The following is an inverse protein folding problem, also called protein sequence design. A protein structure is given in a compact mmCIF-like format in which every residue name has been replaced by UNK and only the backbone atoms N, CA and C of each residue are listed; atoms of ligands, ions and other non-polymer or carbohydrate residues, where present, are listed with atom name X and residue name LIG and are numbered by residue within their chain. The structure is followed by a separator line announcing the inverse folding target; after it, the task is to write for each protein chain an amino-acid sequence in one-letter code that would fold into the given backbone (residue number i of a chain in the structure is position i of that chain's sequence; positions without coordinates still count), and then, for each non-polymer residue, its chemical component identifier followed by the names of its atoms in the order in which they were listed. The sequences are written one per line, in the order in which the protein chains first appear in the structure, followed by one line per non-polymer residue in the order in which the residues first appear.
data_IF_078861981106
#
_entry.id   IF_078861981106
#
_cell.length_a   1.000
_cell.length_b   1.000
_cell.length_c   1.000
_cell.angle_alpha   90.00
_cell.angle_beta   90.00
_cell.angle_gamma   90.00
#
_symmetry.space_group_name_H-M   'P 1'
#
loop_
_entity.id
_entity.type
_entity.pdbx_description
1 polymer ?
#
# COMPACT_ATOMS: atom_id res chain seq x y z
N UNK A 1 18.83 4.54 24.39
CA UNK A 1 17.50 4.13 24.18
C UNK A 1 16.91 3.99 22.90
N UNK A 2 15.87 2.61 22.97
CA UNK A 2 15.53 2.40 21.45
C UNK A 2 14.54 2.92 21.41
N UNK A 3 14.71 3.79 19.82
CA UNK A 3 14.26 4.40 19.11
C UNK A 3 12.71 3.54 18.19
N UNK A 4 11.62 4.18 18.32
CA UNK A 4 10.12 3.22 18.23
C UNK A 4 9.63 4.12 17.40
N UNK A 5 9.49 3.69 16.13
CA UNK A 5 9.60 4.34 14.87
C UNK A 5 7.84 4.44 14.58
N UNK A 6 7.00 3.86 15.38
CA UNK A 6 5.88 3.97 15.31
C UNK A 6 4.76 4.62 16.36
N UNK A 7 5.56 5.19 17.03
CA UNK A 7 5.06 6.17 18.18
C UNK A 7 5.09 7.57 17.90
N UNK A 8 3.86 8.16 18.01
CA UNK A 8 3.45 9.38 17.99
C UNK A 8 2.54 10.18 19.02
N UNK A 9 2.26 11.45 18.93
CA UNK A 9 1.60 12.09 19.39
C UNK A 9 0.34 13.18 18.74
N UNK A 10 -0.88 13.68 19.12
CA UNK A 10 -1.39 14.67 18.46
C UNK A 10 -0.75 15.68 19.33
N UNK A 11 -0.39 16.90 17.66
CA UNK A 11 0.27 18.26 18.11
C UNK A 11 -0.52 19.09 18.87
N UNK A 12 -2.25 19.22 18.84
CA UNK A 12 -2.80 19.63 19.33
C UNK A 12 -3.18 19.63 21.23
N UNK A 13 -2.99 18.47 21.53
CA UNK A 13 -3.24 18.20 22.28
C UNK A 13 -2.41 17.03 23.52
N UNK A 14 -1.58 17.01 22.66
CA UNK A 14 0.01 16.32 23.11
C UNK A 14 -0.39 14.20 23.36
N UNK A 15 -1.06 14.21 22.97
CA UNK A 15 -2.24 12.54 23.75
C UNK A 15 -1.01 12.02 22.58
N UNK A 16 -0.86 10.80 23.25
CA UNK A 16 0.30 9.75 22.98
C UNK A 16 -1.18 8.91 21.70
N UNK A 17 -0.33 8.65 20.81
CA UNK A 17 -1.15 7.58 19.87
C UNK A 17 0.24 6.22 19.47
N UNK A 18 -0.43 5.24 18.55
CA UNK A 18 0.35 4.59 17.54
C UNK A 18 -0.18 4.75 17.00
N UNK A 19 1.16 4.99 15.51
CA UNK A 19 0.72 5.24 14.10
C UNK A 19 0.29 3.88 13.32
N UNK A 20 -0.72 3.35 12.86
CA UNK A 20 -0.56 2.34 12.46
C UNK A 20 -0.79 2.00 10.70
N UNK A 21 -0.98 3.73 10.15
CA UNK A 21 -0.62 3.59 8.70
C UNK A 21 -0.41 5.16 8.61
N UNK A 22 1.35 5.41 8.12
CA UNK A 22 1.54 6.76 7.54
C UNK A 22 1.01 7.33 6.70
N UNK A 23 0.36 6.22 5.58
CA UNK A 23 -0.60 7.18 4.68
C UNK A 23 -1.65 6.24 4.28
N UNK A 24 -2.51 6.75 3.67
CA UNK A 24 -3.59 6.02 3.33
C UNK A 24 -3.88 5.96 1.62
N UNK A 25 -4.13 5.15 1.15
CA UNK A 25 -4.57 5.18 -0.49
C UNK A 25 -5.02 5.93 -1.03
N UNK A 26 -5.26 6.56 -2.06
CA UNK A 26 -5.89 7.67 -2.27
C UNK A 26 -5.92 9.24 -1.71
N UNK A 27 -5.13 9.01 -0.60
CA UNK A 27 -5.71 10.10 0.60
C UNK A 27 -4.31 10.23 1.69
N UNK A 28 -3.07 10.97 0.51
CA UNK A 28 -2.04 10.87 1.02
C UNK A 28 -1.61 11.41 2.25
N UNK A 29 -2.61 12.50 2.58
CA UNK A 29 -2.50 13.70 3.51
C UNK A 29 -2.96 13.45 4.88
N UNK A 30 -3.31 11.93 4.98
CA UNK A 30 -3.99 11.57 6.16
C UNK A 30 -3.84 9.92 6.67
N UNK A 31 -3.65 10.01 7.35
CA UNK A 31 -3.06 8.51 8.43
C UNK A 31 -4.00 7.49 9.14
N UNK A 32 -4.27 6.71 9.80
CA UNK A 32 -4.17 6.07 10.35
C UNK A 32 -4.31 5.77 11.71
N UNK A 33 -4.48 6.40 12.68
CA UNK A 33 -3.45 6.16 14.29
C UNK A 33 -4.72 5.18 15.44
N UNK A 34 -3.88 4.53 16.24
CA UNK A 34 -4.86 4.16 17.07
C UNK A 34 -4.85 4.77 18.82
N UNK A 35 -6.01 5.23 19.40
CA UNK A 35 -6.08 5.69 20.16
C UNK A 35 -5.45 5.27 21.38
N UNK A 36 -4.81 5.08 22.29
CA UNK A 36 -3.89 4.18 23.23
C UNK A 36 -5.08 4.47 24.43
N UNK A 37 -5.57 5.78 24.62
CA UNK A 37 -6.53 5.82 25.93
C UNK A 37 -7.62 4.91 25.94
N UNK A 38 -8.18 4.90 25.16
CA UNK A 38 -9.67 4.17 25.35
C UNK A 38 -9.64 2.97 25.27
N UNK A 39 -7.91 2.36 24.91
CA UNK A 39 -7.83 1.23 25.23
C UNK A 39 -8.17 -0.22 26.64
N UNK A 40 -8.83 -0.81 27.03
CA UNK A 40 -8.20 -1.78 28.17
C UNK A 40 -6.87 -1.95 28.32
N UNK A 41 -6.13 -1.98 29.43
CA UNK A 41 -4.79 -2.03 30.24
C UNK A 41 -3.92 -3.38 29.52
N UNK A 42 -5.18 -4.70 29.44
CA UNK A 42 -4.67 -5.79 28.75
C UNK A 42 -3.83 -5.73 27.14
N UNK A 43 -4.89 -4.42 26.65
CA UNK A 43 -4.32 -4.28 24.99
C UNK A 43 -3.36 -3.60 24.84
N UNK A 44 -3.46 -2.67 25.45
CA UNK A 44 -2.81 -0.84 25.65
C UNK A 44 -1.18 -1.91 25.73
N UNK A 45 -1.24 -3.08 26.82
CA UNK A 45 0.06 -3.45 27.23
C UNK A 45 0.76 -4.36 25.94
N UNK A 46 -0.06 -5.42 25.46
CA UNK A 46 0.09 -6.07 24.42
C UNK A 46 0.45 -5.58 22.67
N UNK A 47 -0.13 -3.96 22.67
CA UNK A 47 0.01 -3.07 21.93
C UNK A 47 1.95 -2.73 21.79
N UNK A 48 1.81 -1.73 22.85
CA UNK A 48 3.36 -1.39 23.76
C UNK A 48 4.47 -2.36 23.19
N UNK A 49 4.34 -3.65 23.51
CA UNK A 49 5.09 -4.62 23.65
C UNK A 49 5.18 -5.30 22.20
N UNK A 50 4.12 -4.77 20.98
CA UNK A 50 4.26 -4.95 19.87
C UNK A 50 4.95 -3.95 19.20
N UNK A 51 4.80 -2.90 19.52
CA UNK A 51 5.31 -2.11 19.07
C UNK A 51 6.95 -1.88 19.67
N UNK A 52 7.45 -2.60 20.59
CA UNK A 52 8.64 -2.38 21.27
C UNK A 52 9.53 -3.77 20.55
N UNK A 53 8.47 -4.78 19.27
CA UNK A 53 8.58 -5.79 19.53
C UNK A 53 9.79 -5.57 18.12
N UNK A 54 11.20 -6.31 17.78
CA UNK A 54 11.25 -6.40 16.76
C UNK A 54 10.30 -6.85 15.22
N UNK A 55 9.40 -7.06 15.39
CA UNK A 55 8.28 -7.40 14.13
C UNK A 55 7.66 -5.96 14.01
N UNK A 56 7.75 -5.26 14.53
CA UNK A 56 6.59 -3.88 15.33
C UNK A 56 8.10 -3.38 14.55
N UNK A 57 9.13 -2.80 14.98
CA UNK A 57 10.20 -2.03 14.38
C UNK A 57 10.90 -2.50 13.13
N UNK A 58 10.33 -3.58 12.50
CA UNK A 58 10.83 -4.21 11.14
C UNK A 58 10.00 -3.80 10.09
N UNK A 59 8.92 -4.02 10.30
CA UNK A 59 7.73 -3.48 9.67
C UNK A 59 7.58 -1.64 9.46
N UNK A 60 7.19 -1.83 7.91
CA UNK A 60 6.96 -0.66 7.38
C UNK A 60 5.94 0.18 7.62
N UNK A 61 4.70 -0.61 8.21
CA UNK A 61 3.30 -0.13 8.71
C UNK A 61 3.34 -0.65 10.20
N UNK A 62 2.78 -0.32 10.94
CA UNK A 62 2.34 -1.33 12.13
C UNK A 62 0.91 -2.12 12.37
N UNK A 63 0.44 -1.34 10.87
CA UNK A 63 -0.72 -2.53 10.59
C UNK A 63 0.25 -3.81 10.36
N UNK A 64 1.31 -4.14 9.41
CA UNK A 64 1.65 -5.09 8.85
C UNK A 64 1.59 -6.32 10.05
N UNK A 65 2.47 -5.66 11.19
CA UNK A 65 2.30 -6.43 12.54
C UNK A 65 0.82 -7.02 13.29
N UNK A 66 0.47 -6.05 13.32
CA UNK A 66 -1.10 -6.11 14.33
C UNK A 66 -1.77 -6.55 13.16
N UNK A 67 -2.02 -7.42 11.88
CA UNK A 67 -2.82 -7.78 11.59
C UNK A 67 -2.51 -9.67 11.38
N UNK A 68 -1.39 -10.00 12.41
CA UNK A 68 -0.12 -10.76 12.65
C UNK A 68 -0.69 -11.42 14.15
N UNK A 69 -0.94 -10.30 14.92
CA UNK A 69 -0.86 -10.26 16.48
C UNK A 69 -2.16 -10.30 17.17
N UNK A 70 -2.37 -11.94 17.53
CA UNK A 70 -3.37 -12.07 18.08
C UNK A 70 -3.57 -11.49 19.80
N UNK A 71 -4.61 -10.65 20.50
CA UNK A 71 -4.98 -10.29 21.30
C UNK A 71 -5.27 -11.76 22.20
N UNK A 72 -5.15 -11.04 23.81
CA UNK A 72 -5.66 -12.42 24.68
C UNK A 72 -6.77 -13.29 24.42
N UNK A 73 -7.70 -12.21 23.89
CA UNK A 73 -9.46 -12.57 23.33
C UNK A 73 -9.18 -13.56 21.96
N UNK A 74 -7.68 -13.82 21.72
CA UNK A 74 -7.93 -14.69 20.15
C UNK A 74 -7.83 -14.21 19.30
N UNK A 75 -8.55 -12.77 19.48
CA UNK A 75 -8.88 -11.90 18.22
C UNK A 75 -7.46 -11.26 17.04
N UNK A 76 -7.78 -10.78 15.88
CA UNK A 76 -6.82 -10.32 15.71
C UNK A 76 -6.60 -8.67 16.14
N UNK A 77 -5.31 -8.62 16.29
CA UNK A 77 -5.92 -6.68 16.97
C UNK A 77 -5.97 -5.89 16.40
N UNK A 78 -5.36 -5.56 14.97
CA UNK A 78 -5.95 -4.99 14.01
C UNK A 78 -7.57 -4.73 13.40
N UNK A 79 -8.25 -6.24 13.51
CA UNK A 79 -9.67 -6.20 13.51
C UNK A 79 -10.24 -5.77 14.47
N UNK A 80 -10.10 -6.42 15.54
CA UNK A 80 -10.60 -6.67 17.03
C UNK A 80 -10.11 -4.48 16.83
N UNK A 81 -9.58 -4.16 16.69
CA UNK A 81 -9.50 -2.33 16.76
C UNK A 81 -9.93 -1.74 15.99
N UNK A 82 -10.31 -1.88 14.72
CA UNK A 82 -11.50 -1.70 13.74
C UNK A 82 -12.87 -1.97 14.36
N UNK A 83 -12.85 -3.09 14.81
CA UNK A 83 -14.61 -3.07 15.48
C UNK A 83 -15.16 -2.27 16.67
N UNK A 84 -14.16 -1.89 17.27
CA UNK A 84 -14.00 -1.48 18.33
C UNK A 84 -14.51 0.23 18.67
N UNK A 85 -13.85 0.59 16.97
CA UNK A 85 -13.93 2.05 16.57
C UNK A 85 -12.27 2.49 17.20
N UNK A 86 -11.14 2.26 17.59
CA UNK A 86 -10.37 2.16 18.49
C UNK A 86 -9.04 3.06 17.30
N UNK A 87 -9.40 3.18 15.84
CA UNK A 87 -9.18 3.46 14.80
C UNK A 87 -9.22 4.78 14.71
N UNK A 88 -8.44 5.95 13.98
CA UNK A 88 -9.21 6.84 14.13
C UNK A 88 -8.33 7.83 12.87
N UNK A 89 -8.93 7.68 12.26
CA UNK A 89 -8.02 8.83 10.86
C UNK A 89 -8.02 10.38 11.23
N UNK A 90 -6.70 10.67 10.96
CA UNK A 90 -6.54 11.89 11.33
C UNK A 90 -5.02 12.71 9.95
N UNK A 91 -5.38 13.75 10.14
CA UNK A 91 -4.59 14.33 9.04
C UNK A 91 -3.18 14.21 9.28
N UNK A 92 -1.51 13.72 8.32
CA UNK A 92 -0.60 13.51 8.44
C UNK A 92 -0.05 14.88 9.20
N UNK A 93 -0.24 16.37 9.08
CA UNK A 93 0.11 17.20 9.26
C UNK A 93 -0.32 17.51 10.96
N UNK A 94 -1.19 16.80 11.22
CA UNK A 94 -1.77 16.91 13.13
C UNK A 94 -0.93 15.70 13.82
N UNK A 95 -0.45 14.89 13.39
CA UNK A 95 0.46 13.75 13.88
C UNK A 95 1.75 14.48 14.05
N UNK A 96 2.40 14.22 15.30
CA UNK A 96 4.39 14.22 15.03
C UNK A 96 4.48 12.88 15.45
N UNK A 97 5.89 12.47 15.36
CA UNK A 97 6.43 11.25 15.64
C UNK A 97 7.20 11.44 16.22
N UNK A 98 7.29 10.78 17.64
CA UNK A 98 8.65 10.32 18.71
C UNK A 98 9.21 9.58 18.38
N UNK A 99 10.67 9.11 17.77
CA UNK A 99 11.09 7.95 17.96
C UNK A 99 11.99 7.76 19.22
N UNK A 100 12.37 8.71 19.77
CA UNK A 100 13.07 9.03 21.32
C UNK A 100 12.21 10.15 21.75
N UNK A 101 13.11 9.95 23.12
CA UNK A 101 12.37 11.51 24.23
C UNK A 101 12.98 12.72 23.46
N UNK A 102 13.79 13.11 22.54
CA UNK A 102 14.70 14.22 22.59
C UNK A 102 13.71 14.67 20.90
N UNK A 103 13.30 13.90 19.73
CA UNK A 103 13.51 14.36 18.48
C UNK A 103 11.85 14.32 18.15
N UNK A 104 11.34 14.80 17.84
CA UNK A 104 9.79 15.02 17.57
C UNK A 104 10.41 15.63 16.10
N UNK A 105 9.32 14.71 15.10
CA UNK A 105 9.27 14.82 13.51
C UNK A 105 7.74 14.52 12.86
N UNK A 106 7.59 16.08 12.51
CA UNK A 106 5.80 15.85 12.33
C UNK A 106 5.83 14.54 10.59
N UNK A 107 4.75 14.52 10.97
CA UNK A 107 4.42 13.04 10.41
C UNK A 107 4.62 13.31 8.60
N UNK A 108 4.08 14.37 8.32
CA UNK A 108 4.31 14.91 6.75
C UNK A 108 5.51 15.31 6.41
N UNK A 109 6.44 15.96 7.22
CA UNK A 109 7.97 15.47 6.87
C UNK A 109 8.64 14.72 6.71
N UNK A 110 8.36 13.38 7.81
CA UNK A 110 8.78 11.99 7.74
C UNK A 110 8.26 11.40 6.48
N UNK A 111 6.98 11.28 5.91
CA UNK A 111 6.40 10.72 4.75
C UNK A 111 7.28 11.57 3.73
N UNK A 112 7.40 12.94 3.47
CA UNK A 112 8.41 13.12 2.33
C UNK A 112 9.61 12.45 2.02
N UNK A 113 10.40 12.93 3.46
CA UNK A 113 11.88 12.29 3.46
C UNK A 113 11.77 10.77 3.01
N UNK A 114 10.93 10.14 3.24
CA UNK A 114 10.67 8.95 3.44
C UNK A 114 10.83 8.39 1.58
N UNK A 115 9.91 9.29 0.89
CA UNK A 115 9.60 9.53 -0.31
C UNK A 115 10.97 9.44 -1.05
N UNK A 116 11.42 10.47 -0.74
CA UNK A 116 12.65 11.18 -1.63
C UNK A 116 14.00 9.85 -1.45
N UNK A 117 13.85 9.48 -0.12
CA UNK A 117 14.63 8.22 0.02
C UNK A 117 14.32 6.95 -0.58
N UNK A 118 13.31 6.65 -1.11
CA UNK A 118 12.48 5.73 -1.74
C UNK A 118 12.90 5.85 -3.33
N UNK A 119 12.74 7.57 -3.70
CA UNK A 119 12.53 7.83 -5.12
C UNK A 119 11.25 7.44 -5.69
N UNK A 120 9.90 7.53 -4.81
CA UNK A 120 8.42 7.47 -5.45
C UNK A 120 7.84 9.08 -4.66
N UNK A 121 6.78 8.93 -4.79
CA UNK A 121 5.79 10.35 -4.56
C UNK A 121 5.00 9.32 -3.24
N UNK A 122 4.58 10.83 -2.70
CA UNK A 122 4.24 10.58 -1.00
C UNK A 122 2.72 9.74 -1.74
N UNK A 123 1.96 10.26 -2.30
CA UNK A 123 0.66 9.27 -3.50
C UNK A 123 1.58 7.39 -3.40
N UNK A 124 2.93 7.54 -3.63
CA UNK A 124 2.94 5.57 -3.87
C UNK A 124 3.82 5.26 -2.77
N UNK A 125 3.33 6.07 -1.55
CA UNK A 125 3.92 5.22 -0.18
C UNK A 125 3.44 4.53 0.43
N UNK A 126 1.92 4.60 0.39
CA UNK A 126 0.34 4.18 0.81
C UNK A 126 0.90 2.73 0.48
N UNK A 127 0.89 2.01 1.28
CA UNK A 127 0.32 -0.09 0.96
C UNK A 127 -0.64 0.01 0.09
N UNK A 128 -0.84 0.08 -1.47
CA UNK A 128 -1.97 -0.22 -2.16
C UNK A 128 -1.48 1.23 -2.81
N UNK A 129 -0.28 1.81 -3.07
CA UNK A 129 -0.10 3.23 -4.01
C UNK A 129 0.77 2.83 -5.21
N UNK A 130 0.88 1.10 -5.36
CA UNK A 130 1.21 0.74 -6.41
C UNK A 130 0.08 0.69 -7.29
N UNK A 131 0.17 1.38 -8.59
CA UNK A 131 -0.59 0.76 -9.56
C UNK A 131 -0.44 -0.72 -9.87
N UNK A 132 -1.07 -1.40 -9.34
CA UNK A 132 -1.57 -2.37 -9.31
C UNK A 132 -2.56 -2.39 -10.70
N UNK A 133 -1.82 -2.78 -11.72
CA UNK A 133 -3.35 -2.91 -13.18
C UNK A 133 -4.35 -3.58 -12.35
N UNK A 134 -5.29 -3.42 -12.40
CA UNK A 134 -6.39 -3.56 -12.04
C UNK A 134 -7.16 -4.38 -12.58
N UNK A 135 -6.83 -6.05 -11.93
CA UNK A 135 -7.45 -7.04 -12.25
C UNK A 135 -8.40 -7.64 -10.86
N UNK A 136 -9.48 -7.27 -11.12
CA UNK A 136 -11.12 -7.48 -10.45
C UNK A 136 -11.27 -6.32 -9.55
N UNK A 137 -11.68 -5.11 -9.99
CA UNK A 137 -13.11 -4.16 -9.61
C UNK A 137 -14.39 -4.90 -8.89
N UNK A 138 -14.57 -5.65 -8.04
CA UNK A 138 -15.72 -5.99 -7.22
C UNK A 138 -16.00 -4.58 -6.97
N UNK A 139 -16.95 -4.14 -7.58
CA UNK A 139 -17.70 -2.57 -7.23
C UNK A 139 -18.94 -2.99 -6.58
N UNK A 140 -19.38 -2.74 -5.98
CA UNK A 140 -20.53 -2.40 -4.91
C UNK A 140 -21.91 -1.85 -6.11
N UNK A 141 -22.91 -2.62 -6.07
CA UNK A 141 -24.13 -3.03 -6.85
C UNK A 141 -24.81 -1.54 -6.48
N UNK A 142 -25.14 -0.78 -7.11
CA UNK A 142 -26.51 -0.30 -7.26
C UNK A 142 -27.82 -0.77 -7.36
N UNK A 143 -28.57 -0.77 -6.87
CA UNK A 143 -29.73 -1.81 -7.58
C UNK A 143 -30.63 -0.67 -8.02
N UNK A 144 -30.67 -1.70 -9.73
CA UNK A 144 -31.98 -1.35 -10.34
C UNK A 144 -32.55 -2.63 -10.53
N UNK A 145 -33.95 -2.38 -10.39
CA UNK A 145 -34.83 -3.84 -10.64
C UNK A 145 -35.08 -3.91 -12.54
N UNK A 146 -35.13 -4.88 -12.70
CA UNK A 146 -36.05 -5.48 -13.95
C UNK A 146 -35.93 -7.13 -13.95
N UNK A 147 -36.51 -7.67 -14.96
CA UNK A 147 -36.93 -9.00 -14.59
C UNK A 147 -36.10 -9.92 -15.72
N UNK A 148 -36.14 -11.07 -15.51
CA UNK A 148 -36.06 -12.31 -16.69
C UNK A 148 -34.96 -13.01 -17.03
N UNK A 149 -34.84 -13.87 -16.75
CA UNK A 149 -34.70 -15.31 -17.89
C UNK A 149 -32.67 -15.29 -18.20
N UNK A 150 -32.33 -16.91 -17.73
CA UNK A 150 -31.99 -17.14 -18.66
C UNK A 150 -29.86 -17.04 -18.64
N UNK A 151 -29.28 -17.65 -18.52
CA UNK A 151 -28.94 -19.44 -18.24
C UNK A 151 -28.05 -20.00 -17.46
N UNK A 152 -28.52 -21.34 -16.98
CA UNK A 152 -27.37 -22.03 -15.96
C UNK A 152 -25.80 -22.07 -16.63
N UNK A 153 -25.08 -22.17 -15.46
CA UNK A 153 -23.53 -22.45 -15.44
C UNK A 153 -23.73 -23.87 -16.15
N UNK A 154 -22.44 -24.49 -17.15
CA UNK A 154 -22.29 -25.67 -17.26
C UNK A 154 -20.76 -25.10 -17.42
N UNK A 155 -20.16 -25.66 -16.03
CA UNK A 155 -19.51 -27.24 -15.92
C UNK A 155 -18.58 -27.30 -16.66
N UNK A 156 -16.88 -27.20 -16.46
CA UNK A 156 -16.07 -27.86 -16.53
C UNK A 156 -16.00 -27.86 -18.24
N UNK A 157 -14.93 -27.68 -18.75
CA UNK A 157 -14.07 -28.11 -20.16
C UNK A 157 -12.54 -27.81 -19.77
N UNK A 158 -11.60 -28.80 -19.95
CA UNK A 158 -10.16 -28.41 -19.28
C UNK A 158 -9.91 -27.65 -21.00
N UNK A 159 -9.14 -26.30 -20.48
CA UNK A 159 -8.88 -25.24 -21.54
C UNK A 159 -8.17 -26.12 -22.46
N UNK A 160 -8.40 -26.53 -23.69
CA UNK A 160 -8.05 -26.99 -24.92
C UNK A 160 -6.37 -26.47 -25.21
N UNK A 161 -5.66 -27.51 -25.53
CA UNK A 161 -4.17 -26.30 -25.99
C UNK A 161 -4.18 -25.51 -26.91
N UNK A 162 -5.28 -25.54 -27.81
CA UNK A 162 -6.09 -24.67 -29.04
C UNK A 162 -6.21 -23.24 -28.60
N UNK A 163 -7.06 -23.29 -27.60
CA UNK A 163 -7.53 -22.12 -26.87
C UNK A 163 -6.61 -21.33 -25.80
N UNK A 164 -5.20 -22.24 -25.01
CA UNK A 164 -4.25 -21.82 -24.91
C UNK A 164 -3.25 -21.43 -25.80
N UNK A 165 -3.24 -22.24 -26.87
CA UNK A 165 -1.96 -21.12 -27.99
C UNK A 165 -2.76 -20.12 -28.91
N UNK A 166 -4.33 -20.18 -29.21
CA UNK A 166 -4.55 -18.74 -29.49
C UNK A 166 -4.14 -17.51 -28.52
N UNK A 167 -4.46 -17.60 -27.03
CA UNK A 167 -4.13 -16.82 -25.98
C UNK A 167 -2.36 -16.20 -26.11
N UNK A 168 -1.50 -17.65 -26.27
CA UNK A 168 -0.15 -17.09 -26.34
C UNK A 168 0.39 -16.77 -27.36
N UNK A 169 -0.31 -16.52 -28.53
CA UNK A 169 0.00 -16.19 -29.93
C UNK A 169 -0.54 -14.42 -29.91
N UNK A 170 -1.65 -14.16 -29.22
CA UNK A 170 -2.24 -12.70 -29.21
C UNK A 170 -1.23 -12.00 -28.02
N UNK A 171 -1.00 -12.74 -27.02
CA UNK A 171 0.34 -12.11 -26.29
C UNK A 171 1.52 -11.81 -26.63
N UNK A 172 1.84 -12.75 -27.18
CA UNK A 172 3.41 -12.75 -28.24
C UNK A 172 3.34 -11.28 -28.88
N UNK A 173 1.91 -11.29 -29.78
CA UNK A 173 2.04 -9.99 -31.02
C UNK A 173 1.77 -8.43 -29.64
N UNK A 174 1.17 -8.75 -28.80
CA UNK A 174 1.15 -7.77 -28.00
C UNK A 174 2.34 -7.01 -27.58
N UNK A 175 3.21 -8.02 -26.74
CA UNK A 175 4.62 -7.85 -26.33
C UNK A 175 5.70 -7.35 -27.54
N UNK A 176 5.07 -7.85 -28.82
CA UNK A 176 5.95 -7.28 -30.15
C UNK A 176 5.77 -5.92 -30.52
N UNK A 177 4.36 -5.22 -30.06
CA UNK A 177 4.11 -3.81 -30.51
C UNK A 177 4.95 -2.99 -29.71
N UNK A 178 4.28 -3.11 -28.42
CA UNK A 178 5.11 -2.53 -27.22
C UNK A 178 6.90 -2.67 -27.45
N UNK A 179 7.23 -3.85 -27.42
CA UNK A 179 8.93 -3.85 -27.91
C UNK A 179 8.95 -3.34 -28.57
N UNK A 180 8.44 -2.69 -30.01
CA UNK A 180 8.74 -1.89 -31.07
C UNK A 180 8.48 -0.33 -31.01
N UNK A 181 7.34 0.24 -29.72
CA UNK A 181 7.22 1.05 -29.62
C UNK A 181 8.30 1.73 -28.62
N UNK A 182 8.77 0.98 -27.32
CA UNK A 182 9.78 1.06 -26.55
C UNK A 182 10.88 1.42 -27.53
N UNK A 183 11.35 0.58 -28.84
CA UNK A 183 12.63 0.99 -29.44
C UNK A 183 12.58 1.97 -29.80
N UNK A 184 11.41 2.40 -30.76
CA UNK A 184 11.49 3.77 -31.39
C UNK A 184 11.40 4.60 -30.31
N UNK A 185 11.16 5.08 -28.75
CA UNK A 185 11.25 5.75 -27.93
C UNK A 185 12.77 5.51 -27.69
N UNK A 186 13.29 4.94 -27.30
CA UNK A 186 14.64 4.46 -27.33
C UNK A 186 15.89 5.25 -28.72
N UNK A 187 15.11 5.39 -29.72
CA UNK A 187 15.92 5.94 -30.47
C UNK A 187 15.52 7.72 -30.92
N UNK A 188 14.51 8.03 -30.36
CA UNK A 188 14.03 9.45 -30.17
C UNK A 188 14.79 10.00 -29.42
N UNK A 189 15.09 9.44 -27.68
CA UNK A 189 16.01 9.84 -27.09
C UNK A 189 17.36 9.43 -27.26
N UNK A 190 17.41 8.72 -27.94
CA UNK A 190 18.81 8.69 -28.13
C UNK A 190 19.58 8.36 -29.73
N UNK A 191 19.22 9.13 -30.99
CA UNK A 191 19.61 9.15 -32.49
C UNK A 191 20.93 8.27 -32.50
N UNK A 192 20.77 7.23 -32.72
CA UNK A 192 22.69 6.37 -32.95
C UNK A 192 22.86 6.67 -34.27
N UNK A 193 23.69 7.40 -34.71
CA UNK A 193 24.33 8.14 -35.84
C UNK A 193 24.60 6.97 -37.03
N UNK A 194 23.76 6.80 -37.89
CA UNK A 194 23.84 6.38 -39.30
C UNK A 194 24.96 6.71 -39.85
N UNK A 195 25.88 6.08 -39.72
CA UNK A 195 27.76 6.09 -40.55
C UNK A 195 27.38 6.21 -42.00
N UNK A 196 27.41 7.46 -42.29
CA UNK A 196 27.50 7.31 -43.70
C UNK A 196 28.43 6.62 -44.31
N UNK A 197 28.01 5.42 -45.13
CA UNK A 197 29.20 4.95 -45.91
C UNK A 197 29.92 5.88 -46.63
N UNK A 198 31.21 5.64 -45.98
CA UNK A 198 32.55 6.36 -47.03
C UNK A 198 32.66 5.15 -48.37
N UNK A 199 32.70 5.94 -49.41
CA UNK A 199 33.15 5.66 -50.60
C UNK A 199 34.16 5.54 -50.94
N UNK A 200 35.02 3.99 -51.41
CA UNK A 200 35.72 3.63 -51.40
C UNK A 200 36.48 4.27 -53.24
N UNK A 201 37.45 5.21 -53.32
CA UNK A 201 38.35 5.38 -54.04
C UNK A 201 39.69 4.42 -53.67
#
# INVERSE_FOLDING_TARGET
MANLKHIGRFKETGRKVAVVFRTLPNEPDNCLVVRTEGLPDSDHDLLIRLIESNTGQVAHELADAMQRTPLNDGSIMLARFHARGNLVKAGTSEIEMTPDTQTTISLDELNKTIADQKGVQVKDLAVGGTQVEEVGSVNEVPIPTVAAESQTAKVDEPLTDDALATKLRADADGLFKEATDLRKQAEDLSPTKKGTARVKE
#
